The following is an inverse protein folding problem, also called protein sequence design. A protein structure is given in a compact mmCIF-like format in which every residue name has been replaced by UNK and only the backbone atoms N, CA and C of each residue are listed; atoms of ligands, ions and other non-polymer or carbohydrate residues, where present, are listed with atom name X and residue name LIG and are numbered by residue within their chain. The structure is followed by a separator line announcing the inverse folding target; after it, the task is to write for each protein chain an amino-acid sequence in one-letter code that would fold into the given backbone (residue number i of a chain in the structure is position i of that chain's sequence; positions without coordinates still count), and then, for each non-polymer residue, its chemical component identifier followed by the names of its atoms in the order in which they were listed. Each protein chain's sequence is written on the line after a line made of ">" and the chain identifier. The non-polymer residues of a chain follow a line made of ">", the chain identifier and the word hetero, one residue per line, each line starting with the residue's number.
data_IF_902436373527
#
_entry.id   IF_902436373527
#
_cell.length_a   1.000
_cell.length_b   1.000
_cell.length_c   1.000
_cell.angle_alpha   90.00
_cell.angle_beta   90.00
_cell.angle_gamma   90.00
#
_symmetry.space_group_name_H-M   'P 1'
#
loop_
_entity.id
_entity.type
_entity.pdbx_description
1 polymer ?
#
# COMPACT_ATOMS: atom_id res chain seq x y z
N UNK A 1 -18.16 -0.72 14.67
CA UNK A 1 -18.51 -1.80 16.00
C UNK A 1 -17.25 -2.39 16.27
N UNK A 2 -16.95 -2.64 17.52
CA UNK A 2 -15.86 -3.53 17.98
C UNK A 2 -16.51 -4.45 18.76
N UNK A 3 -15.85 -6.05 18.23
CA UNK A 3 -16.08 -7.13 18.41
C UNK A 3 -14.67 -7.79 19.61
N UNK A 4 -14.98 -7.95 20.85
CA UNK A 4 -14.01 -8.74 21.86
C UNK A 4 -14.33 -10.02 21.74
N UNK A 5 -14.44 -11.22 21.42
CA UNK A 5 -15.21 -12.31 21.19
C UNK A 5 -13.87 -13.47 21.87
N UNK A 6 -12.37 -13.22 21.85
CA UNK A 6 -11.35 -13.86 21.76
C UNK A 6 -11.40 -14.94 22.98
N UNK A 7 -11.25 -15.77 23.16
CA UNK A 7 -11.18 -16.91 23.86
C UNK A 7 -12.02 -16.94 24.74
N UNK A 8 -13.61 -16.61 24.48
CA UNK A 8 -14.52 -16.40 25.70
C UNK A 8 -14.98 -17.81 25.37
N UNK A 9 -15.89 -17.87 26.63
CA UNK A 9 -16.87 -19.30 26.94
C UNK A 9 -17.20 -19.41 25.54
N UNK A 10 -18.16 -18.83 25.08
CA UNK A 10 -19.31 -19.47 24.13
C UNK A 10 -18.45 -19.70 23.01
N UNK A 11 -17.04 -19.40 22.58
CA UNK A 11 -16.11 -19.88 21.38
C UNK A 11 -15.65 -21.11 21.51
N UNK A 12 -15.30 -22.16 22.82
CA UNK A 12 -15.25 -23.04 23.44
C UNK A 12 -16.45 -23.54 23.11
N UNK A 13 -17.68 -23.30 23.77
CA UNK A 13 -18.85 -24.07 23.75
C UNK A 13 -19.48 -24.82 22.46
N UNK A 14 -19.02 -23.46 21.00
CA UNK A 14 -19.25 -23.70 19.58
C UNK A 14 -18.21 -24.59 19.09
N UNK A 15 -17.04 -24.18 19.35
CA UNK A 15 -15.82 -25.25 18.68
C UNK A 15 -15.62 -26.71 19.77
N UNK A 16 -15.74 -27.07 21.08
CA UNK A 16 -15.83 -28.04 21.45
C UNK A 16 -14.48 -28.07 22.46
N UNK A 17 -13.65 -26.46 22.42
CA UNK A 17 -12.11 -26.58 22.96
C UNK A 17 -12.71 -26.15 24.56
N UNK A 18 -12.35 -27.00 25.18
CA UNK A 18 -12.38 -26.36 26.79
C UNK A 18 -11.39 -25.28 27.34
N UNK A 19 -10.00 -25.47 26.82
CA UNK A 19 -8.78 -24.58 27.06
C UNK A 19 -8.86 -23.05 26.31
N UNK A 20 -8.96 -22.10 27.56
CA UNK A 20 -9.16 -21.20 26.73
C UNK A 20 -7.76 -20.30 25.86
N UNK A 21 -6.59 -20.74 26.24
CA UNK A 21 -5.61 -20.87 25.52
C UNK A 21 -5.40 -21.45 23.63
N UNK A 22 -6.35 -22.74 23.84
CA UNK A 22 -6.44 -23.17 22.89
C UNK A 22 -7.21 -23.16 21.74
N UNK A 23 -8.21 -22.06 22.32
CA UNK A 23 -9.16 -21.67 21.20
C UNK A 23 -9.03 -19.93 20.43
N UNK A 24 -7.96 -20.62 19.89
CA UNK A 24 -7.01 -19.21 18.92
C UNK A 24 -7.70 -19.52 17.74
N UNK A 25 -7.95 -20.69 16.83
CA UNK A 25 -8.09 -20.89 15.82
C UNK A 25 -9.59 -20.74 15.69
N UNK A 26 -10.49 -20.98 16.44
CA UNK A 26 -12.09 -21.27 17.11
C UNK A 26 -12.14 -19.12 16.48
N UNK A 27 -11.63 -18.90 17.61
CA UNK A 27 -11.61 -17.20 17.44
C UNK A 27 -11.32 -16.67 16.46
N UNK A 28 -10.41 -17.16 15.39
CA UNK A 28 -9.99 -16.39 14.36
C UNK A 28 -11.44 -16.72 13.57
N UNK A 29 -12.09 -17.59 13.23
CA UNK A 29 -13.22 -18.06 12.75
C UNK A 29 -14.35 -17.35 12.82
N UNK A 30 -14.06 -16.76 14.66
CA UNK A 30 -15.54 -16.16 14.60
C UNK A 30 -14.89 -14.60 14.14
N UNK A 31 -13.82 -14.04 14.17
CA UNK A 31 -13.65 -12.70 14.03
C UNK A 31 -13.87 -12.55 12.79
N UNK A 32 -13.95 -13.63 11.61
CA UNK A 32 -14.01 -14.09 9.84
C UNK A 32 -16.04 -13.18 10.17
N UNK A 33 -16.61 -13.88 11.17
CA UNK A 33 -17.68 -14.01 10.61
C UNK A 33 -18.10 -12.65 11.32
N UNK A 34 -17.30 -12.26 12.01
CA UNK A 34 -18.01 -10.63 13.12
C UNK A 34 -17.21 -10.17 11.83
N UNK A 35 -16.59 -9.63 10.83
CA UNK A 35 -15.63 -8.78 9.99
C UNK A 35 -17.10 -8.51 9.03
N UNK A 36 -17.74 -10.29 8.34
CA UNK A 36 -18.35 -10.10 7.71
C UNK A 36 -19.62 -9.16 7.95
N UNK A 37 -20.28 -9.37 9.20
CA UNK A 37 -21.11 -8.68 10.20
C UNK A 37 -21.03 -6.97 10.30
N UNK A 38 -20.02 -6.29 9.74
CA UNK A 38 -19.61 -5.10 9.42
C UNK A 38 -18.41 -4.87 10.85
N UNK A 39 -18.35 -5.81 11.82
CA UNK A 39 -17.14 -5.60 12.46
C UNK A 39 -15.80 -4.86 11.99
N UNK A 40 -15.42 -3.39 12.45
CA UNK A 40 -14.00 -2.84 12.32
C UNK A 40 -13.21 -2.69 13.26
N UNK A 41 -13.45 -3.64 14.10
CA UNK A 41 -11.95 -3.35 15.29
C UNK A 41 -12.50 -4.72 16.21
N UNK A 42 -11.38 -5.49 15.95
CA UNK A 42 -11.28 -6.69 16.61
C UNK A 42 -10.34 -6.66 18.12
N UNK A 43 -10.48 -7.18 19.11
CA UNK A 43 -9.96 -7.23 20.37
C UNK A 43 -9.14 -8.63 20.63
N UNK A 44 -8.46 -8.98 20.38
CA UNK A 44 -7.82 -10.66 20.29
C UNK A 44 -6.83 -10.42 20.76
N UNK A 45 -6.08 -12.17 21.76
CA UNK A 45 -4.90 -12.41 22.11
C UNK A 45 -4.09 -12.74 21.20
N UNK A 46 -4.22 -13.18 19.99
CA UNK A 46 -3.54 -13.69 19.01
C UNK A 46 -3.68 -13.37 18.37
N UNK A 47 -2.81 -11.84 17.88
CA UNK A 47 -2.95 -10.75 16.67
C UNK A 47 -2.35 -10.82 15.36
N UNK A 48 -1.50 -12.19 15.53
CA UNK A 48 -0.92 -12.57 14.19
C UNK A 48 -1.30 -13.33 13.61
N UNK A 49 -2.01 -14.76 14.33
CA UNK A 49 -2.63 -15.93 13.79
C UNK A 49 -4.13 -15.22 13.33
N UNK A 50 -4.98 -14.20 14.13
CA UNK A 50 -6.23 -13.56 13.55
C UNK A 50 -5.55 -12.70 12.23
N UNK A 51 -4.84 -11.92 12.25
CA UNK A 51 -4.52 -10.92 10.81
C UNK A 51 -3.83 -12.25 9.94
N UNK A 52 -3.37 -13.40 10.03
CA UNK A 52 -3.02 -14.57 8.72
C UNK A 52 -4.67 -14.80 8.21
N UNK A 53 -5.16 -15.32 9.51
CA UNK A 53 -6.66 -16.02 8.90
C UNK A 53 -7.41 -14.51 8.26
N UNK A 54 -7.80 -13.28 8.45
CA UNK A 54 -8.24 -13.01 7.83
C UNK A 54 -7.60 -12.33 6.64
N UNK A 55 -6.60 -12.22 6.52
CA UNK A 55 -5.59 -11.50 5.11
C UNK A 55 -6.29 -13.05 4.33
N UNK A 56 -5.79 -13.98 4.47
CA UNK A 56 -6.18 -14.78 4.04
C UNK A 56 -7.26 -15.41 3.85
N UNK A 57 -8.57 -15.17 4.23
CA UNK A 57 -9.60 -15.16 3.99
C UNK A 57 -10.27 -13.79 2.60
N UNK A 58 -9.80 -12.75 3.21
CA UNK A 58 -9.63 -11.80 2.07
C UNK A 58 -8.97 -11.68 0.95
N UNK A 59 -7.87 -12.77 0.49
CA UNK A 59 -7.65 -13.08 -0.60
C UNK A 59 -8.69 -14.24 -1.26
N UNK A 60 -9.39 -14.92 -0.41
CA UNK A 60 -10.39 -16.01 -1.13
C UNK A 60 -11.46 -15.45 -1.25
N UNK A 61 -12.06 -14.91 -0.52
CA UNK A 61 -13.32 -14.24 -0.44
C UNK A 61 -13.30 -12.76 -1.88
N UNK A 62 -11.94 -12.34 -2.74
CA UNK A 62 -11.82 -11.73 -3.09
C UNK A 62 -10.81 -12.21 -4.35
N UNK A 63 -11.35 -13.07 -4.95
CA UNK A 63 -10.36 -13.45 -5.99
C UNK A 63 -10.07 -12.99 -7.30
N UNK A 64 -10.80 -12.56 -7.70
CA UNK A 64 -10.97 -11.01 -8.75
C UNK A 64 -8.77 -10.28 -8.52
N UNK A 65 -8.10 -10.14 -9.31
CA UNK A 65 -7.25 -9.41 -9.20
C UNK A 65 -7.41 -7.94 -9.25
N UNK A 66 -7.28 -7.01 -8.17
CA UNK A 66 -7.43 -5.81 -8.05
C UNK A 66 -6.67 -4.67 -8.88
N UNK A 67 -7.27 -3.46 -9.33
CA UNK A 67 -6.19 -2.33 -9.77
C UNK A 67 -5.97 -1.68 -8.53
N UNK A 68 -4.58 -1.65 -8.26
CA UNK A 68 -3.62 -0.92 -7.30
C UNK A 68 -2.67 0.27 -8.13
N UNK A 69 -2.17 1.64 -7.30
CA UNK A 69 -1.13 2.41 -7.66
C UNK A 69 -0.06 2.65 -6.72
N UNK A 70 0.96 2.63 -7.31
CA UNK A 70 2.44 2.72 -6.23
C UNK A 70 3.20 3.75 -6.47
N UNK A 71 3.05 4.47 -5.91
CA UNK A 71 4.33 5.58 -6.19
C UNK A 71 5.21 5.02 -5.81
N UNK A 72 6.81 5.54 -6.99
CA UNK A 72 8.01 4.99 -6.71
C UNK A 72 8.88 6.38 -6.53
N UNK A 73 9.46 6.47 -5.47
CA UNK A 73 10.93 7.74 -5.43
C UNK A 73 12.20 7.52 -5.13
N UNK A 74 12.70 7.85 -5.67
CA UNK A 74 14.34 7.83 -5.71
C UNK A 74 15.35 8.98 -5.36
N UNK A 75 16.47 9.64 -4.64
CA UNK A 75 17.05 10.92 -4.28
C UNK A 75 18.44 10.17 -3.85
N UNK A 76 18.86 9.06 -4.13
CA UNK A 76 19.88 9.31 -3.41
C UNK A 76 20.86 7.96 -4.76
N UNK A 77 21.71 7.57 -5.12
CA UNK A 77 22.55 6.69 -6.04
C UNK A 77 22.10 6.92 -7.21
N UNK A 78 21.91 5.45 -8.04
CA UNK A 78 21.79 5.68 -9.23
C UNK A 78 20.12 5.66 -9.25
N UNK A 79 19.43 6.56 -9.43
CA UNK A 79 17.84 6.55 -9.27
C UNK A 79 17.04 5.77 -9.90
N UNK A 80 17.26 6.34 -11.05
CA UNK A 80 16.70 5.03 -11.98
C UNK A 80 17.24 3.59 -12.17
N UNK A 81 18.10 3.25 -11.79
CA UNK A 81 18.54 2.08 -11.35
C UNK A 81 17.52 1.28 -9.93
N UNK A 82 17.38 2.41 -8.93
CA UNK A 82 16.46 1.72 -7.94
C UNK A 82 14.96 1.61 -8.24
N UNK A 83 14.49 2.73 -9.44
CA UNK A 83 13.35 2.78 -9.58
C UNK A 83 12.94 1.17 -10.90
N UNK A 84 14.08 1.37 -11.58
CA UNK A 84 13.88 -0.23 -12.09
C UNK A 84 14.14 -1.48 -11.01
N UNK A 85 14.53 -1.44 -10.41
CA UNK A 85 14.99 -2.52 -9.99
C UNK A 85 13.14 -2.44 -8.97
N UNK A 86 13.04 -1.87 -8.45
CA UNK A 86 11.60 -1.74 -7.55
C UNK A 86 10.56 -2.45 -8.22
N UNK A 87 10.62 -1.98 -9.92
CA UNK A 87 9.72 -2.36 -10.59
C UNK A 87 9.37 -4.24 -10.34
N UNK A 88 11.02 -4.71 -11.29
CA UNK A 88 11.03 -5.84 -10.95
C UNK A 88 10.46 -6.41 -9.91
N UNK A 89 11.35 -6.00 -8.47
CA UNK A 89 10.86 -6.91 -7.45
C UNK A 89 9.94 -6.39 -7.04
N UNK A 90 8.48 -5.48 -7.69
CA UNK A 90 7.36 -5.33 -7.16
C UNK A 90 6.36 -6.41 -8.29
N UNK A 91 6.96 -6.69 -9.73
CA UNK A 91 6.23 -7.20 -10.47
C UNK A 91 6.77 -8.81 -9.77
N UNK A 92 7.68 -9.74 -9.07
CA UNK A 92 8.07 -10.58 -8.06
C UNK A 92 7.16 -10.94 -7.37
N UNK A 93 6.63 -10.07 -6.59
CA UNK A 93 5.56 -10.58 -5.30
C UNK A 93 4.80 -11.43 -5.86
N UNK A 94 4.53 -12.46 -5.25
CA UNK A 94 3.49 -13.45 -5.42
C UNK A 94 1.84 -12.75 -5.91
N UNK A 95 0.96 -13.47 -6.71
CA UNK A 95 -0.04 -12.86 -6.61
C UNK A 95 -0.19 -11.45 -7.05
N UNK A 96 0.57 -11.27 -7.72
CA UNK A 96 0.62 -9.95 -7.58
C UNK A 96 1.55 -9.72 -9.14
N UNK A 97 0.97 -8.86 -10.23
CA UNK A 97 1.78 -8.11 -11.50
C UNK A 97 1.67 -6.62 -11.74
N UNK A 98 2.80 -6.26 -12.71
CA UNK A 98 2.86 -4.60 -12.76
C UNK A 98 2.05 -4.78 -14.12
N UNK A 99 0.91 -3.65 -14.39
CA UNK A 99 0.24 -3.45 -15.65
C UNK A 99 0.38 -2.60 -16.66
N UNK A 100 1.13 -1.52 -15.55
CA UNK A 100 1.76 -0.41 -16.21
C UNK A 100 3.09 0.42 -15.56
N UNK A 101 4.13 0.98 -16.26
CA UNK A 101 4.45 1.98 -15.54
C UNK A 101 5.19 3.17 -16.26
N UNK A 102 4.80 4.15 -15.46
CA UNK A 102 4.84 5.72 -16.15
C UNK A 102 6.47 5.47 -16.85
N UNK A 103 6.37 6.95 -17.13
CA UNK A 103 8.11 7.34 -17.46
C UNK A 103 8.83 8.19 -16.09
N UNK A 104 9.70 8.07 -15.88
CA UNK A 104 10.89 8.57 -14.47
C UNK A 104 10.69 10.02 -14.68
N UNK A 105 10.30 11.05 -13.54
CA UNK A 105 10.21 12.53 -14.07
C UNK A 105 11.06 12.83 -12.84
N UNK A 106 11.79 13.88 -12.93
CA UNK A 106 12.70 14.55 -12.02
C UNK A 106 11.75 15.94 -11.63
N UNK A 107 11.34 16.20 -10.35
CA UNK A 107 10.43 17.01 -9.24
C UNK A 107 11.31 17.92 -8.10
N UNK A 108 11.25 19.01 -7.97
CA UNK A 108 10.92 19.80 -6.73
C UNK A 108 10.95 18.54 -5.35
N UNK A 109 11.96 19.54 -5.00
CA UNK A 109 11.83 18.65 -3.33
C UNK A 109 10.81 18.74 -2.40
N UNK A 110 10.09 17.88 -1.86
CA UNK A 110 9.04 18.18 -1.31
C UNK A 110 8.66 17.71 0.47
N UNK A 111 8.28 18.12 1.22
CA UNK A 111 8.28 17.82 2.23
C UNK A 111 9.56 17.90 3.62
N UNK A 112 10.34 18.93 2.96
CA UNK A 112 11.28 18.94 3.78
C UNK A 112 12.49 18.13 3.05
N UNK A 113 12.35 17.49 2.24
CA UNK A 113 13.38 16.88 1.29
C UNK A 113 14.50 17.67 0.91
N UNK A 114 16.14 17.85 0.62
CA UNK A 114 16.90 18.64 0.24
C UNK A 114 17.18 18.63 -1.25
N UNK A 115 16.97 17.31 -1.48
CA UNK A 115 17.54 17.04 -3.21
C UNK A 115 15.99 17.01 -4.15
N UNK A 116 16.42 17.40 -5.22
CA UNK A 116 15.50 16.43 -6.27
C UNK A 116 15.37 14.95 -6.44
N UNK A 117 14.20 14.65 -6.35
CA UNK A 117 13.71 12.85 -6.22
C UNK A 117 13.14 12.60 -8.19
N UNK A 118 13.50 11.22 -8.12
CA UNK A 118 13.34 10.72 -9.35
C UNK A 118 12.20 10.08 -8.99
N UNK A 119 10.54 10.57 -9.37
CA UNK A 119 9.68 9.70 -9.45
C UNK A 119 8.84 8.89 -10.57
N UNK A 120 8.27 8.01 -10.21
CA UNK A 120 7.51 7.54 -10.96
C UNK A 120 6.01 6.89 -10.65
N UNK A 121 5.19 6.04 -11.12
CA UNK A 121 4.15 5.36 -10.99
C UNK A 121 4.03 4.08 -11.57
N UNK A 122 3.86 2.79 -10.40
CA UNK A 122 3.25 1.86 -11.08
C UNK A 122 1.91 1.74 -10.90
N UNK A 123 1.36 0.73 -11.91
CA UNK A 123 -0.10 0.26 -12.27
C UNK A 123 0.03 -1.25 -11.87
N UNK A 124 -0.61 -1.80 -10.95
CA UNK A 124 -0.44 -3.31 -10.63
C UNK A 124 -1.45 -3.68 -10.74
N UNK A 125 -1.84 -5.27 -10.61
CA UNK A 125 -2.90 -5.69 -10.40
C UNK A 125 -2.43 -7.24 -8.86
N UNK A 126 -3.23 -7.25 -8.11
CA UNK A 126 -3.19 -7.89 -6.88
C UNK A 126 -3.88 -8.69 -6.21
N UNK A 127 -4.18 -9.63 -5.91
CA UNK A 127 -4.84 -10.49 -5.14
C UNK A 127 -4.36 -10.04 -3.58
N UNK A 128 -3.39 -9.48 -3.02
CA UNK A 128 -3.11 -9.89 -1.78
C UNK A 128 -4.10 -8.65 -1.41
N UNK A 129 -4.28 -8.83 0.03
CA UNK A 129 -4.61 -7.74 1.32
C UNK A 129 -3.85 -6.95 1.06
N UNK A 130 -4.66 -5.39 1.35
CA UNK A 130 -3.90 -4.26 1.41
C UNK A 130 -2.37 -4.11 2.04
N UNK A 131 -2.80 -4.62 3.86
CA UNK A 131 -2.25 -5.07 4.46
C UNK A 131 -0.80 -5.62 4.53
N UNK A 132 -1.30 -6.71 3.48
CA UNK A 132 -0.17 -7.87 3.18
C UNK A 132 0.99 -7.00 2.22
N UNK A 133 -0.03 -6.38 1.43
CA UNK A 133 0.46 -5.92 -0.17
C UNK A 133 1.79 -4.79 0.21
N UNK A 134 1.08 -3.77 1.46
CA UNK A 134 2.33 -2.88 2.05
C UNK A 134 3.56 -4.04 2.95
N UNK A 135 2.85 -4.68 3.29
CA UNK A 135 4.37 -5.69 4.23
C UNK A 135 4.98 -5.45 3.07
N UNK A 136 5.13 -6.70 2.18
CA UNK A 136 5.49 -6.75 0.49
C UNK A 136 6.23 -5.52 0.30
N UNK A 137 5.06 -4.75 -0.17
CA UNK A 137 6.20 -2.91 -0.85
C UNK A 137 7.53 -2.72 0.06
N UNK A 138 6.81 -2.51 1.39
CA UNK A 138 8.33 -2.24 2.74
C UNK A 138 9.84 -3.51 2.40
N UNK A 139 8.82 -4.59 2.16
CA UNK A 139 10.61 -5.47 2.22
C UNK A 139 11.26 -5.08 1.03
N UNK A 140 10.61 -4.84 -0.15
CA UNK A 140 11.25 -4.72 -1.75
C UNK A 140 12.25 -2.94 -1.34
N UNK A 141 11.42 -1.90 -0.44
CA UNK A 141 12.43 -0.84 -0.03
C UNK A 141 13.56 -1.53 0.71
N UNK A 142 13.71 -2.44 1.55
CA UNK A 142 14.37 -2.95 2.97
C UNK A 142 15.71 -3.69 1.75
N UNK A 143 15.05 -4.48 0.92
CA UNK A 143 16.03 -5.16 -0.61
C UNK A 143 16.65 -4.03 -0.77
N UNK A 144 15.92 -3.18 -1.26
CA UNK A 144 16.92 -2.23 -2.40
C UNK A 144 17.95 -1.29 -1.12
N UNK A 145 18.14 -1.41 -0.25
CA UNK A 145 18.99 -0.86 1.02
C UNK A 145 18.15 0.35 1.70
N UNK A 146 17.16 0.45 1.94
CA UNK A 146 16.50 1.43 2.37
C UNK A 146 16.87 1.63 3.88
N UNK A 147 17.10 2.06 4.75
CA UNK A 147 17.16 2.18 5.84
C UNK A 147 16.29 3.61 6.61
N UNK A 148 15.45 3.33 7.77
CA UNK A 148 14.55 4.39 8.44
C UNK A 148 15.79 4.39 9.82
N UNK A 149 15.95 5.36 10.14
CA UNK A 149 17.13 5.51 11.55
C UNK A 149 16.18 5.97 12.46
N UNK A 150 16.20 5.30 13.65
CA UNK A 150 15.41 5.88 14.51
C UNK A 150 15.44 7.67 14.97
N UNK A 151 14.48 7.55 15.32
CA UNK A 151 13.50 9.05 15.57
C UNK A 151 13.70 10.07 13.84
N UNK A 152 14.09 9.60 12.60
CA UNK A 152 13.97 10.49 11.07
C UNK A 152 12.36 9.71 10.80
N UNK A 153 11.24 10.28 11.05
CA UNK A 153 9.96 9.95 10.24
C UNK A 153 10.03 10.28 9.05
N UNK A 154 10.56 9.78 7.66
CA UNK A 154 9.76 9.97 6.61
C UNK A 154 10.76 10.64 5.40
N UNK A 155 11.52 11.69 5.90
CA UNK A 155 11.89 12.89 4.82
C UNK A 155 13.07 12.85 4.64
N UNK A 156 14.16 11.80 4.96
CA UNK A 156 15.35 12.05 4.99
C UNK A 156 16.08 10.99 3.68
N UNK A 157 17.27 11.20 3.10
CA UNK A 157 17.97 10.27 1.49
C UNK A 157 17.55 9.04 1.69
N UNK A 158 16.84 8.41 0.45
CA UNK A 158 16.28 7.13 0.40
C UNK A 158 16.51 6.96 -1.02
N UNK A 159 17.26 5.43 -0.81
CA UNK A 159 17.66 4.71 -2.05
C UNK A 159 15.87 4.45 -3.25
N UNK A 160 15.27 3.97 -1.95
CA UNK A 160 13.67 3.95 -2.43
C UNK A 160 12.39 4.12 -1.77
N UNK A 161 11.40 4.39 -2.47
CA UNK A 161 10.44 4.93 -1.44
C UNK A 161 9.00 3.96 -2.61
N UNK A 162 8.54 3.24 -2.20
CA UNK A 162 7.42 2.62 -2.83
C UNK A 162 5.92 2.92 -1.64
N UNK A 163 5.02 3.76 -1.84
CA UNK A 163 3.90 4.21 -1.16
C UNK A 163 3.11 3.64 -2.03
N UNK A 164 1.90 2.56 -1.41
CA UNK A 164 0.64 2.21 -1.88
C UNK A 164 -0.48 3.15 -1.63
N UNK A 165 -0.67 4.54 -3.06
CA UNK A 165 -1.70 5.36 -3.58
C UNK A 165 -3.46 5.05 -3.29
N UNK A 166 -3.82 4.11 -3.78
CA UNK A 166 -4.84 3.75 -4.14
C UNK A 166 -5.35 2.09 -4.39
N UNK A 167 -6.45 1.59 -3.83
CA UNK A 167 -6.70 -0.06 -4.43
C UNK A 167 -8.19 0.25 -4.49
N UNK A 168 -8.49 -0.53 -5.85
CA UNK A 168 -9.69 -0.43 -6.23
C UNK A 168 -10.89 -1.18 -5.35
N UNK A 169 -12.03 -0.70 -4.54
CA UNK A 169 -12.61 -0.80 -3.70
C UNK A 169 -11.98 -0.72 -2.36
N UNK A 170 -11.09 -0.14 -1.57
CA UNK A 170 -10.28 -0.37 -0.32
C UNK A 170 -10.09 0.83 0.13
N UNK A 171 -10.60 0.68 1.27
CA UNK A 171 -10.77 2.27 2.45
C UNK A 171 -9.59 1.86 3.38
N UNK A 172 -9.10 2.53 3.97
CA UNK A 172 -8.00 1.85 5.14
C UNK A 172 -7.75 3.35 5.62
N UNK A 173 -8.26 3.34 7.33
CA UNK A 173 -7.46 4.72 7.81
C UNK A 173 -7.03 4.42 9.12
N UNK A 174 -5.87 3.52 9.27
CA UNK A 174 -5.06 2.85 9.74
C UNK A 174 -3.50 3.75 9.99
N UNK A 175 -2.91 3.62 11.16
CA UNK A 175 -1.73 3.99 11.64
C UNK A 175 -0.63 3.53 10.47
N UNK A 176 -0.65 2.14 9.91
CA UNK A 176 0.60 1.59 8.90
C UNK A 176 0.01 1.48 7.37
N UNK A 177 -1.56 2.01 7.30
CA UNK A 177 -2.23 2.09 6.12
C UNK A 177 -3.14 2.82 5.82
N UNK A 178 -2.98 4.12 5.18
CA UNK A 178 -4.38 5.04 4.25
C UNK A 178 -4.44 4.96 3.14
N UNK A 179 -5.58 4.15 2.72
CA UNK A 179 -6.45 4.29 1.36
C UNK A 179 -7.56 4.95 1.27
N UNK A 180 -7.61 6.10 0.32
CA UNK A 180 -6.75 6.17 -0.87
C UNK A 180 -5.54 6.74 -0.18
N UNK A 181 -4.60 7.09 -0.22
CA UNK A 181 -3.43 8.16 0.22
C UNK A 181 -3.79 9.31 0.60
N UNK A 182 -3.55 9.93 1.72
CA UNK A 182 -4.35 11.18 2.54
C UNK A 182 -3.60 12.02 1.45
N UNK A 183 -1.99 12.05 1.21
CA UNK A 183 -1.83 13.45 0.13
C UNK A 183 -1.83 13.38 -1.41
N UNK A 184 -2.83 12.31 -1.60
CA UNK A 184 -2.24 11.82 -3.59
C UNK A 184 -2.77 12.92 -4.07
N UNK A 185 -4.08 13.63 -4.02
CA UNK A 185 -4.37 14.90 -4.47
C UNK A 185 -3.56 16.34 -4.57
N UNK A 186 -2.60 16.31 -3.73
CA UNK A 186 -1.64 17.59 -3.63
C UNK A 186 -0.32 17.29 -4.21
N UNK A 187 0.01 15.94 -4.31
CA UNK A 187 1.18 15.50 -4.89
C UNK A 187 1.50 15.59 -6.82
N UNK A 188 2.34 16.55 -7.47
CA UNK A 188 2.42 16.61 -8.88
C UNK A 188 3.32 15.64 -9.28
N UNK A 189 4.04 15.27 -8.43
CA UNK A 189 5.12 14.02 -8.75
C UNK A 189 4.02 12.55 -8.52
N UNK A 190 2.92 12.32 -8.31
CA UNK A 190 2.27 11.37 -8.44
C UNK A 190 1.33 11.73 -9.82
N UNK A 191 0.18 12.74 -10.11
CA UNK A 191 -0.30 12.95 -11.03
C UNK A 191 -0.04 12.79 -12.02
N UNK A 192 0.67 13.92 -12.28
CA UNK A 192 2.00 13.45 -13.73
C UNK A 192 2.06 12.42 -14.24
N UNK A 193 2.78 11.27 -13.32
CA UNK A 193 3.26 10.19 -14.05
C UNK A 193 1.61 9.85 -14.21
N UNK A 194 0.23 9.45 -13.74
CA UNK A 194 -0.46 9.06 -13.45
C UNK A 194 -0.50 9.19 -15.33
N UNK A 195 -0.94 9.92 -15.91
CA UNK A 195 -1.04 10.75 -17.18
C UNK A 195 -0.18 9.74 -18.48
N UNK A 196 0.73 9.07 -18.26
CA UNK A 196 1.53 8.04 -18.90
C UNK A 196 0.43 6.92 -18.80
N UNK A 197 -0.21 6.43 -17.51
CA UNK A 197 -0.96 5.44 -17.14
C UNK A 197 -2.55 5.63 -17.91
N UNK A 198 -3.43 6.51 -17.84
CA UNK A 198 -4.33 7.10 -18.03
C UNK A 198 -4.82 8.53 -18.64
N UNK A 199 -5.84 8.40 -19.49
CA UNK A 199 -5.45 9.62 -20.07
C UNK A 199 -6.66 11.07 -19.31
N UNK A 200 -7.17 10.93 -18.15
CA UNK A 200 -7.08 11.68 -17.40
C UNK A 200 -7.78 11.07 -15.96
N UNK A 201 -6.19 11.09 -15.40
CA UNK A 201 -6.11 11.17 -13.69
C UNK A 201 -7.09 11.68 -12.44
N UNK A 202 -7.14 12.65 -13.15
CA UNK A 202 -8.23 14.20 -12.51
C UNK A 202 -9.40 13.28 -12.08
N UNK A 203 -9.77 13.18 -13.44
CA UNK A 203 -11.25 12.76 -13.51
C UNK A 203 -11.52 11.48 -13.08
N UNK A 204 -10.40 10.42 -13.18
CA UNK A 204 -10.54 9.14 -12.04
C UNK A 204 -10.09 9.27 -10.73
N UNK A 205 -9.35 10.24 -10.41
CA UNK A 205 -9.72 10.49 -8.56
C UNK A 205 -10.10 11.02 -8.54
N UNK A 206 -11.13 11.66 -9.16
CA UNK A 206 -12.36 12.46 -8.57
C UNK A 206 -13.59 11.22 -8.58
N UNK A 207 -13.83 10.14 -9.44
CA UNK A 207 -14.54 9.29 -9.18
C UNK A 207 -14.26 8.60 -7.98
N UNK A 208 -13.13 8.55 -7.73
CA UNK A 208 -12.52 7.72 -6.45
C UNK A 208 -12.60 8.27 -4.79
N UNK A 209 -13.31 9.62 -5.09
CA UNK A 209 -13.91 10.37 -4.08
C UNK A 209 -12.73 11.02 -3.86
N UNK A 210 -11.45 11.15 -4.51
CA UNK A 210 -10.35 12.18 -4.12
C UNK A 210 -10.47 13.10 -4.91
N UNK A 211 -9.88 14.50 -3.71
CA UNK A 211 -9.77 15.94 -4.45
C UNK A 211 -8.69 16.25 -4.65
N UNK A 212 -8.17 16.46 -6.27
CA UNK A 212 -7.20 16.85 -6.87
C UNK A 212 -7.04 18.56 -6.56
N UNK A 213 -6.00 19.02 -6.12
CA UNK A 213 -5.50 20.81 -6.06
C UNK A 213 -5.48 20.70 -7.68
N UNK A 214 -5.63 21.95 -8.16
CA UNK A 214 -5.18 22.76 -9.30
C UNK A 214 -3.30 22.78 -8.94
N UNK A 215 -2.46 22.07 -10.35
CA UNK A 215 -1.40 21.80 -10.38
C UNK A 215 -0.87 23.02 -9.60
N UNK A 216 -0.67 24.71 -10.05
CA UNK A 216 -0.17 25.10 -8.63
C UNK A 216 -0.01 25.62 -7.44
N UNK A 217 -1.20 24.89 -6.99
CA UNK A 217 -1.02 24.41 -5.70
C UNK A 217 -0.90 23.09 -5.49
N UNK A 218 -0.10 22.12 -6.07
CA UNK A 218 0.04 20.81 -5.62
C UNK A 218 1.88 21.09 -5.11
N UNK A 219 2.77 19.74 -4.79
CA UNK A 219 4.08 19.48 -4.41
C UNK A 219 4.52 19.09 -4.94
N UNK A 220 6.19 19.10 -5.18
CA UNK A 220 6.93 18.34 -6.20
C UNK A 220 6.34 18.71 -7.24
N UNK A 221 6.35 19.33 -7.49
CA UNK A 221 6.58 19.72 -9.27
C UNK A 221 7.59 18.94 -9.93
N UNK A 222 6.92 18.30 -11.07
CA UNK A 222 8.07 17.97 -12.28
C UNK A 222 8.41 19.36 -13.12
N UNK A 223 9.44 18.40 -12.94
CA UNK A 223 11.11 19.43 -14.08
C UNK A 223 11.19 18.88 -15.07
N UNK A 224 11.61 17.73 -14.97
CA UNK A 224 12.08 16.96 -16.16
C UNK A 224 11.23 15.73 -16.29
N UNK A 225 11.51 14.80 -17.77
CA UNK A 225 11.17 13.90 -18.17
C UNK A 225 12.61 12.88 -18.56
N UNK A 226 12.93 12.14 -17.21
CA UNK A 226 14.29 11.06 -17.17
C UNK A 226 13.96 10.30 -18.02
N UNK A 227 13.02 9.92 -18.84
CA UNK A 227 13.27 8.72 -19.98
C UNK A 227 12.01 7.52 -18.97
N UNK A 228 12.10 6.94 -20.10
CA UNK A 228 10.93 4.94 -19.66
C UNK A 228 11.84 4.36 -18.95
N UNK A 229 11.01 3.60 -18.09
CA UNK A 229 11.39 2.71 -17.18
C UNK A 229 11.50 0.79 -17.43
N UNK A 230 12.27 0.61 -18.17
CA UNK A 230 12.16 -1.16 -18.44
C UNK A 230 11.83 -2.11 -16.77
N UNK A 231 11.55 -2.59 -16.93
CA UNK A 231 11.44 -3.94 -15.79
C UNK A 231 11.58 -5.28 -16.58
N UNK A 232 11.28 -5.62 -17.44
CA UNK A 232 11.75 -6.73 -17.95
C UNK A 232 13.12 -7.57 -17.59
#
# INVERSE_FOLDING_TARGET
>A
MLCAVSRKRFVGAVSGVTEAPARDAATAGVCIAAVEAGTRILRVHDVAGVSQALNSYWSVAHPDPRRAFVALGSNVGDRLDYLRRAVSLINAIPLTCVTGVSRAYETDPAYGIAMPVANAVAEIRTELAPLVLIDELLSVEKKLGRTRPAGQEGHGPRTIDCDLLWMEGETHAGRKLALPHPRLGERDFVIVPMEDLMHDPERFLAHAGISVLPREQRVGLVRADLGEISWE
#
